data_IF_305716117490
#
_entry.id   IF_305716117490
#
_cell.length_a   1.000
_cell.length_b   1.000
_cell.length_c   1.000
_cell.angle_alpha   90.00
_cell.angle_beta   90.00
_cell.angle_gamma   90.00
#
_symmetry.space_group_name_H-M   'P 1'
#
loop_
_entity.id
_entity.type
_entity.pdbx_description
1 polymer ?
#
# COMPACT_ATOMS: atom_id res chain seq x y z
N UNK A 1 -9.35 -20.96 -33.21
CA UNK A 1 -10.08 -19.86 -32.66
C UNK A 1 -10.03 -20.29 -31.17
N UNK A 2 -10.37 -21.68 -30.72
CA UNK A 2 -10.91 -21.94 -29.11
C UNK A 2 -9.13 -21.80 -28.76
N UNK A 3 -8.55 -22.30 -29.45
CA UNK A 3 -7.22 -22.66 -29.10
C UNK A 3 -6.06 -21.30 -28.81
N UNK A 4 -6.28 -20.33 -29.58
CA UNK A 4 -6.10 -18.62 -29.42
C UNK A 4 -6.86 -18.46 -27.99
N UNK A 5 -7.90 -18.77 -27.93
CA UNK A 5 -8.65 -17.51 -26.76
C UNK A 5 -8.05 -18.51 -25.79
N UNK A 6 -7.75 -20.25 -25.32
CA UNK A 6 -7.08 -20.74 -24.61
C UNK A 6 -5.65 -19.88 -24.46
N UNK A 7 -4.97 -20.05 -24.72
CA UNK A 7 -3.53 -19.42 -25.32
C UNK A 7 -3.53 -17.68 -24.54
N UNK A 8 -4.73 -17.55 -24.86
CA UNK A 8 -4.29 -15.86 -24.26
C UNK A 8 -5.36 -16.27 -23.00
N UNK A 9 -5.96 -16.61 -22.80
CA UNK A 9 -6.57 -16.99 -21.50
C UNK A 9 -5.42 -17.71 -20.24
N UNK A 10 -4.31 -18.30 -20.64
CA UNK A 10 -3.29 -19.04 -20.02
C UNK A 10 -2.47 -17.75 -19.61
N UNK A 11 -1.82 -16.97 -21.09
CA UNK A 11 -1.36 -16.22 -20.77
C UNK A 11 -1.59 -15.23 -19.85
N UNK A 12 -2.75 -14.39 -20.22
CA UNK A 12 -3.14 -13.18 -18.74
C UNK A 12 -2.97 -13.93 -17.57
N UNK A 13 -4.00 -15.21 -17.42
CA UNK A 13 -3.65 -15.72 -15.84
C UNK A 13 -2.44 -15.37 -15.71
N UNK A 14 -1.18 -16.11 -15.81
CA UNK A 14 0.32 -16.27 -15.66
C UNK A 14 0.40 -14.56 -15.04
N UNK A 15 0.35 -13.90 -16.65
CA UNK A 15 0.69 -12.25 -15.91
C UNK A 15 0.27 -11.88 -14.67
N UNK A 16 -0.98 -12.16 -14.78
CA UNK A 16 -1.94 -11.58 -13.53
C UNK A 16 -1.39 -11.54 -12.52
N UNK A 17 -1.30 -13.61 -12.29
CA UNK A 17 -0.60 -13.79 -10.77
C UNK A 17 0.45 -13.49 -10.64
N UNK A 18 1.45 -13.92 -11.62
CA UNK A 18 2.79 -13.31 -11.19
C UNK A 18 2.81 -11.45 -10.59
N UNK A 19 1.76 -10.73 -11.52
CA UNK A 19 1.67 -9.48 -10.70
C UNK A 19 1.54 -9.51 -9.44
N UNK A 20 0.50 -10.08 -9.17
CA UNK A 20 -0.14 -10.50 -7.66
C UNK A 20 0.73 -10.65 -7.26
N UNK A 21 1.43 -11.97 -7.04
CA UNK A 21 2.56 -12.22 -5.99
C UNK A 21 3.96 -11.39 -6.16
N UNK A 22 4.36 -10.78 -7.03
CA UNK A 22 5.06 -9.51 -6.94
C UNK A 22 4.93 -8.18 -5.93
N UNK A 23 3.19 -7.99 -6.13
CA UNK A 23 3.10 -6.86 -5.49
C UNK A 23 2.73 -7.14 -4.14
N UNK A 24 2.11 -8.23 -3.74
CA UNK A 24 2.31 -8.46 -2.25
C UNK A 24 3.41 -8.23 -1.64
N UNK A 25 4.51 -8.74 -1.04
CA UNK A 25 5.29 -8.59 -0.78
C UNK A 25 5.86 -6.81 -0.01
N UNK A 26 5.56 -6.07 -1.59
CA UNK A 26 5.92 -4.47 -1.64
C UNK A 26 4.68 -3.91 -0.52
N UNK A 27 3.42 -4.18 -0.33
CA UNK A 27 2.81 -4.14 0.21
C UNK A 27 2.43 -4.71 1.70
N UNK A 28 3.13 -5.56 1.65
CA UNK A 28 3.63 -6.07 3.06
C UNK A 28 4.81 -5.63 3.75
N UNK A 29 5.42 -4.71 3.00
CA UNK A 29 7.10 -3.71 3.44
C UNK A 29 6.19 -2.91 4.69
N UNK A 30 6.11 -3.08 5.44
CA UNK A 30 5.44 -1.73 6.20
C UNK A 30 6.56 -1.31 7.00
N UNK A 31 8.02 -1.11 6.36
CA UNK A 31 9.10 -0.32 6.92
C UNK A 31 8.30 0.91 7.44
N UNK A 32 8.45 1.80 8.61
CA UNK A 32 8.42 2.94 8.90
C UNK A 32 9.01 3.86 8.77
N UNK A 33 9.18 4.72 8.09
CA UNK A 33 10.14 5.91 8.08
C UNK A 33 10.90 7.01 8.94
N UNK A 34 12.05 7.25 8.93
CA UNK A 34 12.10 8.04 10.27
C UNK A 34 12.00 9.37 10.32
N UNK A 35 11.36 9.62 8.88
CA UNK A 35 10.90 11.16 8.57
C UNK A 35 9.53 11.55 7.52
N UNK A 36 9.01 12.47 8.11
CA UNK A 36 7.45 12.76 7.10
C UNK A 36 7.81 12.67 5.93
N UNK A 37 8.68 13.12 5.53
CA UNK A 37 9.07 13.70 3.84
C UNK A 37 9.28 12.09 3.29
N UNK A 38 9.34 11.25 3.95
CA UNK A 38 9.93 10.11 3.38
C UNK A 38 8.71 9.23 3.52
N UNK A 39 7.64 9.12 4.30
CA UNK A 39 6.22 8.60 4.54
C UNK A 39 5.94 9.44 3.71
N UNK A 40 5.79 10.77 3.23
CA UNK A 40 4.70 11.49 2.22
C UNK A 40 4.70 10.79 1.06
N UNK A 41 6.47 10.35 0.57
CA UNK A 41 7.03 9.76 -1.02
C UNK A 41 6.44 8.53 -0.70
N UNK A 42 5.78 7.76 0.49
CA UNK A 42 5.44 5.85 0.35
C UNK A 42 3.98 6.60 -0.43
N UNK A 43 3.37 7.63 0.31
CA UNK A 43 2.06 7.54 0.15
C UNK A 43 1.57 8.09 -0.88
N UNK A 44 2.44 8.78 -1.84
CA UNK A 44 2.20 9.48 -3.23
C UNK A 44 2.55 8.04 -4.20
N UNK A 45 4.05 7.06 -3.60
CA UNK A 45 4.17 5.66 -4.68
C UNK A 45 2.47 5.42 -4.44
N UNK A 46 2.09 5.03 -3.29
CA UNK A 46 0.95 4.33 -3.15
C UNK A 46 -0.30 4.63 -3.85
N UNK A 47 -0.46 6.11 -4.24
CA UNK A 47 -1.37 6.44 -5.02
C UNK A 47 -1.27 6.64 -6.25
N UNK A 48 -0.21 6.56 -6.74
CA UNK A 48 0.29 6.44 -8.35
C UNK A 48 0.01 4.92 -8.49
N UNK A 49 0.35 3.79 -7.58
CA UNK A 49 0.51 2.47 -7.77
C UNK A 49 -1.49 2.22 -8.14
N UNK A 50 -2.19 2.88 -7.23
CA UNK A 50 -3.60 2.84 -7.30
C UNK A 50 -4.23 3.28 -8.38
N UNK A 51 -3.54 4.63 -9.05
CA UNK A 51 -4.13 5.68 -10.09
C UNK A 51 -3.58 5.20 -11.21
N UNK A 52 -2.50 4.24 -11.61
CA UNK A 52 -1.81 4.02 -12.78
C UNK A 52 -1.22 2.71 -13.15
N UNK A 53 -1.08 2.03 -11.69
CA UNK A 53 -0.61 0.45 -12.18
C UNK A 53 -1.87 -0.63 -11.83
N UNK A 54 -2.52 -0.11 -10.91
CA UNK A 54 -3.55 -1.36 -10.51
C UNK A 54 -5.14 -1.30 -11.25
N UNK A 55 -5.30 -0.09 -12.10
CA UNK A 55 -6.94 -0.10 -13.17
C UNK A 55 -6.47 -0.91 -14.40
N UNK A 56 -5.35 -1.41 -14.83
CA UNK A 56 -5.17 -2.36 -16.05
C UNK A 56 -5.46 -3.52 -15.44
N UNK A 57 -4.51 -3.68 -14.49
CA UNK A 57 -4.95 -4.86 -13.82
C UNK A 57 -6.05 -5.88 -13.59
N UNK A 58 -7.13 -4.80 -13.22
CA UNK A 58 -8.53 -4.63 -12.82
C UNK A 58 -9.53 -4.67 -14.43
N UNK A 59 -8.53 -4.44 -15.39
CA UNK A 59 -9.27 -5.10 -16.52
C UNK A 59 -8.62 -6.17 -17.57
N UNK A 60 -7.61 -6.41 -16.65
CA UNK A 60 -6.92 -8.12 -17.08
C UNK A 60 -7.51 -9.11 -16.49
N UNK A 61 -8.45 -8.74 -15.27
CA UNK A 61 -8.84 -9.78 -14.35
C UNK A 61 -10.42 -9.92 -15.55
N UNK A 62 -11.24 -8.60 -15.70
CA UNK A 62 -12.44 -8.81 -16.33
C UNK A 62 -12.36 -9.26 -17.13
N UNK A 63 -11.25 -9.08 -18.25
CA UNK A 63 -11.00 -9.69 -19.86
C UNK A 63 -10.58 -11.03 -19.52
N UNK A 64 -10.19 -12.01 -18.56
CA UNK A 64 -9.99 -13.13 -18.09
C UNK A 64 -11.40 -14.17 -18.00
N UNK A 65 -12.00 -13.10 -17.05
CA UNK A 65 -13.25 -13.75 -16.71
C UNK A 65 -14.12 -13.56 -18.47
N UNK A 66 -14.09 -12.86 -19.05
CA UNK A 66 -14.82 -12.69 -20.26
C UNK A 66 -14.48 -13.78 -20.88
N UNK A 67 -13.17 -14.04 -21.27
CA UNK A 67 -12.54 -15.12 -22.11
C UNK A 67 -12.82 -16.47 -21.63
N UNK A 68 -12.94 -16.85 -20.10
CA UNK A 68 -14.06 -18.34 -19.63
C UNK A 68 -15.40 -18.11 -19.99
N UNK A 69 -15.66 -17.17 -20.23
CA UNK A 69 -17.06 -17.69 -19.85
C UNK A 69 -17.26 -17.63 -21.54
N UNK A 70 -16.93 -17.15 -22.18
CA UNK A 70 -16.74 -17.33 -24.10
C UNK A 70 -16.55 -18.19 -24.14
N UNK A 71 -15.56 -19.12 -23.79
CA UNK A 71 -14.98 -20.31 -24.05
C UNK A 71 -15.68 -21.42 -23.58
N UNK A 72 -16.44 -21.28 -22.37
CA UNK A 72 -17.45 -22.27 -21.88
C UNK A 72 -18.74 -22.77 -22.72
N UNK A 73 -19.37 -20.85 -23.23
CA UNK A 73 -20.75 -20.92 -24.15
C UNK A 73 -20.21 -21.79 -25.09
N UNK A 74 -18.92 -21.33 -25.66
CA UNK A 74 -18.72 -21.51 -27.69
C UNK A 74 -18.25 -23.53 -27.18
N UNK A 75 -17.75 -23.99 -26.06
CA UNK A 75 -17.72 -25.47 -25.87
C UNK A 75 -19.00 -26.11 -25.65
N UNK A 76 -20.14 -25.58 -25.03
CA UNK A 76 -21.61 -26.29 -24.64
C UNK A 76 -22.07 -26.35 -26.01
N UNK A 77 -22.29 -25.24 -27.51
CA UNK A 77 -22.46 -24.97 -28.08
C UNK A 77 -22.24 -26.18 -28.92
N UNK A 78 -20.80 -26.29 -28.68
CA UNK A 78 -20.16 -27.13 -29.79
C UNK A 78 -20.39 -28.71 -29.58
N UNK A 79 -21.37 -29.02 -28.46
CA UNK A 79 -21.10 -30.60 -27.84
C UNK A 79 -19.59 -31.07 -27.17
N UNK A 80 -18.21 -30.01 -26.96
CA UNK A 80 -16.98 -30.11 -26.31
C UNK A 80 -17.14 -29.80 -25.10
N UNK A 81 -16.25 -30.71 -24.35
CA UNK A 81 -15.76 -30.63 -22.91
C UNK A 81 -15.25 -29.71 -22.72
N UNK A 82 -16.03 -28.93 -21.02
CA UNK A 82 -15.91 -27.93 -20.81
C UNK A 82 -13.79 -27.72 -20.88
N UNK A 83 -13.86 -26.05 -20.95
CA UNK A 83 -12.35 -25.66 -20.67
C UNK A 83 -11.92 -25.59 -19.16
N UNK A 84 -10.84 -26.40 -18.98
CA UNK A 84 -10.69 -26.54 -17.70
C UNK A 84 -9.21 -26.03 -17.57
N UNK A 85 -9.01 -25.04 -17.35
CA UNK A 85 -7.50 -24.11 -16.98
C UNK A 85 -6.57 -25.36 -16.35
N UNK A 86 -4.97 -25.40 -16.41
CA UNK A 86 -4.06 -25.61 -15.89
C UNK A 86 -4.38 -25.21 -14.20
N UNK A 87 -3.85 -26.24 -13.08
CA UNK A 87 -3.98 -26.28 -11.76
C UNK A 87 -3.37 -24.73 -11.37
N UNK A 88 -4.03 -24.44 -10.34
CA UNK A 88 -3.88 -23.17 -9.90
C UNK A 88 -3.83 -21.85 -11.16
N UNK A 89 -4.68 -22.08 -12.09
CA UNK A 89 -5.21 -21.02 -12.61
C UNK A 89 -6.45 -20.72 -12.98
N UNK A 90 -7.14 -21.15 -12.27
CA UNK A 90 -9.00 -21.33 -12.22
C UNK A 90 -9.66 -19.58 -12.03
N UNK A 91 -10.46 -19.72 -12.49
CA UNK A 91 -11.10 -18.32 -11.95
C UNK A 91 -11.03 -18.57 -10.91
N UNK A 92 -11.17 -19.01 -10.03
CA UNK A 92 -11.32 -19.14 -8.61
C UNK A 92 -9.93 -19.15 -8.02
N UNK A 93 -9.13 -19.71 -8.15
CA UNK A 93 -8.25 -19.13 -7.83
C UNK A 93 -7.70 -17.85 -8.09
N UNK A 94 -7.55 -17.26 -9.08
CA UNK A 94 -7.44 -15.41 -9.45
C UNK A 94 -8.24 -14.73 -8.61
N UNK A 95 -9.72 -14.85 -8.06
CA UNK A 95 -10.21 -14.51 -7.66
C UNK A 95 -9.92 -14.42 -5.97
N UNK A 96 -9.21 -15.45 -5.70
CA UNK A 96 -8.70 -15.71 -4.09
C UNK A 96 -7.58 -15.41 -3.45
N UNK A 97 -6.24 -15.13 -4.78
CA UNK A 97 -5.65 -14.42 -4.95
C UNK A 97 -5.61 -12.99 -5.30
N UNK A 98 -6.67 -12.59 -5.98
CA UNK A 98 -6.99 -10.76 -5.94
C UNK A 98 -7.36 -10.35 -4.50
N UNK A 99 -8.24 -11.57 -3.91
CA UNK A 99 -9.06 -10.81 -2.78
C UNK A 99 -8.03 -10.82 -1.50
N UNK A 100 -6.56 -11.45 -1.57
CA UNK A 100 -5.64 -11.47 -0.82
C UNK A 100 -4.95 -10.34 -1.44
N UNK A 101 -4.88 -10.14 -2.21
CA UNK A 101 -3.84 -8.73 -2.66
C UNK A 101 -4.70 -7.68 -1.72
N UNK A 102 -6.06 -7.38 -1.98
CA UNK A 102 -7.22 -6.35 -1.77
C UNK A 102 -7.25 -5.93 -0.39
N UNK A 103 -6.70 -7.33 0.27
CA UNK A 103 -6.75 -7.61 2.18
C UNK A 103 -5.27 -6.80 2.27
N UNK A 104 -4.53 -7.14 2.09
CA UNK A 104 -3.08 -6.30 1.74
C UNK A 104 -3.37 -5.10 2.01
N UNK A 105 -3.61 -4.86 0.18
CA UNK A 105 -3.42 -3.32 0.57
C UNK A 105 -4.31 -2.23 1.15
N UNK A 106 -5.76 -3.05 1.98
CA UNK A 106 -6.77 -2.53 2.68
C UNK A 106 -5.13 -2.22 3.96
N UNK A 107 -5.00 -3.23 4.68
CA UNK A 107 -4.15 -3.02 5.62
C UNK A 107 -2.89 -2.09 5.33
N UNK A 108 -2.43 -2.25 4.51
CA UNK A 108 -1.15 -1.45 4.14
C UNK A 108 -1.10 0.00 4.04
N UNK A 109 -2.62 0.58 3.38
CA UNK A 109 -3.28 1.80 3.62
C UNK A 109 -3.56 2.40 5.31
N UNK A 110 -3.99 1.23 5.83
CA UNK A 110 -4.39 1.74 7.47
C UNK A 110 -3.41 2.03 8.47
N UNK A 111 -2.28 0.61 7.89
CA UNK A 111 -0.94 1.02 8.20
C UNK A 111 -0.01 2.08 8.27
N UNK A 112 -0.11 2.91 6.74
CA UNK A 112 0.51 3.97 5.99
C UNK A 112 -0.57 5.19 7.08
N UNK A 113 -1.38 5.80 6.75
CA UNK A 113 -2.56 6.65 7.21
C UNK A 113 -2.23 7.09 8.65
N UNK A 114 -2.20 5.69 9.50
CA UNK A 114 -1.85 5.62 11.28
C UNK A 114 -0.36 5.92 11.72
N UNK A 115 0.47 6.00 10.59
CA UNK A 115 2.15 6.10 10.49
C UNK A 115 2.71 7.28 10.77
N UNK A 116 1.53 8.29 9.48
CA UNK A 116 1.22 9.37 9.31
C UNK A 116 1.12 10.23 10.04
N UNK A 117 -0.12 10.34 10.58
CA UNK A 117 -0.83 10.84 12.02
C UNK A 117 -0.13 10.86 13.12
N UNK A 118 1.09 9.39 13.38
CA UNK A 118 1.69 9.20 14.62
C UNK A 118 2.86 10.03 14.58
N UNK A 119 3.29 10.31 13.13
CA UNK A 119 4.52 11.31 12.65
C UNK A 119 4.30 12.70 12.91
N UNK A 120 3.14 13.22 12.75
CA UNK A 120 2.44 14.77 12.81
C UNK A 120 2.38 14.75 14.30
N UNK A 121 1.83 14.07 15.01
CA UNK A 121 1.67 14.47 16.25
C UNK A 121 2.98 14.50 16.89
N UNK A 122 4.19 13.59 16.75
CA UNK A 122 5.26 13.82 17.19
C UNK A 122 6.27 15.10 16.89
N UNK A 123 5.90 15.76 15.39
CA UNK A 123 6.51 17.06 15.17
C UNK A 123 6.28 17.98 15.73
N UNK A 124 4.05 17.93 16.18
CA UNK A 124 4.08 19.24 17.02
C UNK A 124 4.63 19.34 17.92
N UNK A 125 4.43 17.74 18.93
CA UNK A 125 4.85 17.81 20.14
C UNK A 125 6.45 18.34 20.11
N UNK A 126 7.43 18.15 18.99
CA UNK A 126 8.54 17.86 19.61
C UNK A 126 8.72 19.75 19.16
N UNK A 127 7.52 20.43 18.18
CA UNK A 127 7.77 21.86 17.97
C UNK A 127 6.99 22.72 19.30
N UNK A 128 6.10 22.06 19.97
CA UNK A 128 5.80 22.84 21.23
C UNK A 128 6.91 22.93 22.44
N UNK A 129 6.86 21.57 22.45
CA UNK A 129 8.68 21.18 23.61
C UNK A 129 9.93 22.16 23.09
N UNK A 130 10.14 22.64 21.62
CA UNK A 130 11.41 23.17 21.86
C UNK A 130 10.97 24.91 21.80
N UNK A 131 9.75 25.07 21.38
CA UNK A 131 8.90 26.41 22.17
C UNK A 131 9.23 26.72 23.50
N UNK A 132 8.65 26.11 24.41
CA UNK A 132 8.51 25.83 25.54
C UNK A 132 10.28 26.08 26.66
N UNK A 133 10.91 25.06 25.88
CA UNK A 133 12.24 24.87 26.73
C UNK A 133 12.99 26.03 26.03
N UNK A 134 13.03 26.88 24.95
CA UNK A 134 13.70 27.97 24.55
C UNK A 134 13.00 29.29 25.46
N UNK A 135 11.53 28.96 25.74
CA UNK A 135 11.39 30.32 26.32
C UNK A 135 11.67 30.20 27.93
N UNK A 136 11.81 28.90 28.64
CA UNK A 136 11.86 28.62 29.61
C UNK A 136 13.70 29.44 30.05
N UNK A 137 14.51 28.58 29.60
CA UNK A 137 15.87 28.83 28.86
C UNK A 137 16.35 30.35 28.54
N UNK A 138 15.54 31.22 27.86
CA UNK A 138 15.83 32.91 28.39
C UNK A 138 15.21 33.15 29.21
N UNK A 139 14.09 32.78 29.71
CA UNK A 139 14.06 33.31 31.42
C UNK A 139 14.71 33.01 32.77
N UNK A 140 15.83 31.79 32.61
CA UNK A 140 16.09 31.36 33.45
C UNK A 140 17.20 31.98 33.74
N UNK A 141 17.78 32.46 32.20
CA UNK A 141 19.62 32.98 31.87
C UNK A 141 19.29 34.24 32.48
N UNK A 142 20.00 34.14 33.38
CA UNK A 142 20.85 35.03 34.03
C UNK A 142 20.13 35.05 35.78
N UNK A 143 19.12 34.13 36.31
CA UNK A 143 18.58 34.19 37.48
C UNK A 143 19.64 33.85 38.60
N UNK A 144 20.29 32.44 38.25
CA UNK A 144 20.84 31.86 38.85
C UNK A 144 22.20 32.85 39.34
N UNK A 145 22.62 33.85 38.36
CA UNK A 145 23.73 34.59 38.45
C UNK A 145 23.28 35.62 39.85
N UNK A 146 22.12 36.60 39.19
CA UNK A 146 21.77 37.62 40.09
C UNK A 146 21.21 37.25 41.83
N UNK A 147 20.93 35.57 41.64
CA UNK A 147 20.08 35.13 42.61
C UNK A 147 21.70 35.19 44.14
N UNK A 148 22.58 34.26 43.33
CA UNK A 148 23.93 34.19 43.69
C UNK A 148 24.44 35.76 44.49
N UNK A 149 24.01 36.89 44.15
CA UNK A 149 24.20 38.26 44.78
C UNK A 149 24.00 38.55 45.99
N UNK A 150 25.01 38.23 47.22
CA UNK A 150 24.79 39.05 48.58
C UNK A 150 24.61 40.42 48.64
N UNK A 151 23.62 41.06 47.81
CA UNK A 151 23.75 42.97 48.01
C UNK A 151 23.22 43.09 49.16
N UNK A 152 22.60 42.37 50.36
CA UNK A 152 21.67 42.91 51.33
C UNK A 152 22.87 42.48 52.65
N UNK A 153 24.24 42.02 51.73
CA UNK A 153 25.57 42.00 53.43
C UNK A 153 26.00 43.09 53.38
N UNK A 154 25.32 44.54 53.09
CA UNK A 154 25.92 46.01 53.23
C UNK A 154 25.06 46.47 53.90
#
# INVERSE_FOLDING_TARGET
ENEKLMEEYEKLASELLEWIQRTIPWLENRVAEQTMHAMQQKLEDFRDYRRVHKPPKVQEKCQLEINFNTLQTKLRLSNRPAFMPSEGKMVSDIANAWKGLEQVEKGYEEWLLTEIRRLERLDHLAEKFRQKSTLHQSWTTGKEELLSQKDYET
#
